data_IF_718881749479
#
_entry.id   IF_718881749479
#
_cell.length_a   1.000
_cell.length_b   1.000
_cell.length_c   1.000
_cell.angle_alpha   90.00
_cell.angle_beta   90.00
_cell.angle_gamma   90.00
#
_symmetry.space_group_name_H-M   'P 1'
#
loop_
_entity.id
_entity.type
_entity.pdbx_description
1 polymer ?
#
# COMPACT_ATOMS: atom_id res chain seq x y z
N UNK A 1 -25.16 -13.91 -15.05
CA UNK A 1 -23.71 -14.52 -14.94
C UNK A 1 -22.37 -13.69 -15.19
N UNK A 2 -21.56 -14.01 -13.93
CA UNK A 2 -20.53 -13.17 -13.91
C UNK A 2 -19.30 -14.20 -14.34
N UNK A 3 -18.25 -14.27 -14.97
CA UNK A 3 -17.03 -14.70 -14.87
C UNK A 3 -15.48 -14.29 -14.45
N UNK A 4 -14.71 -14.58 -13.84
CA UNK A 4 -14.03 -14.11 -13.18
C UNK A 4 -12.57 -14.82 -13.63
N UNK A 5 -10.92 -14.76 -13.77
CA UNK A 5 -10.04 -15.19 -14.03
C UNK A 5 -9.10 -15.06 -13.04
N UNK A 6 -8.68 -15.86 -12.04
CA UNK A 6 -7.22 -15.89 -11.14
C UNK A 6 -6.29 -16.51 -11.78
N UNK A 7 -5.54 -16.14 -11.71
CA UNK A 7 -4.18 -16.46 -12.22
C UNK A 7 -2.81 -16.27 -11.38
N UNK A 8 -2.14 -16.88 -10.93
CA UNK A 8 -0.97 -16.72 -10.36
C UNK A 8 0.24 -17.21 -11.46
N UNK A 9 1.28 -16.46 -11.00
CA UNK A 9 2.43 -17.18 -11.97
C UNK A 9 2.81 -18.29 -11.16
N UNK A 10 3.86 -18.74 -12.32
CA UNK A 10 4.21 -20.10 -12.19
C UNK A 10 4.94 -20.43 -10.55
N UNK A 11 6.06 -19.60 -10.54
CA UNK A 11 6.56 -19.67 -9.36
C UNK A 11 5.87 -19.59 -8.35
N UNK A 12 5.14 -18.61 -8.10
CA UNK A 12 4.15 -18.39 -6.95
C UNK A 12 3.19 -19.77 -6.90
N UNK A 13 3.17 -19.99 -7.80
CA UNK A 13 1.72 -20.79 -7.68
C UNK A 13 2.30 -22.62 -7.41
N UNK A 14 3.77 -22.83 -7.49
CA UNK A 14 4.98 -23.65 -7.12
C UNK A 14 4.79 -23.45 -5.46
N UNK A 15 5.32 -22.12 -5.37
CA UNK A 15 5.87 -21.64 -3.98
C UNK A 15 4.50 -21.76 -2.90
N UNK A 16 3.33 -21.89 -3.08
CA UNK A 16 2.20 -21.21 -2.67
C UNK A 16 0.95 -22.38 -2.11
N UNK A 17 1.65 -23.89 -3.29
CA UNK A 17 1.01 -24.93 -3.69
C UNK A 17 -0.93 -24.69 -4.05
N UNK A 18 -0.61 -23.74 -4.85
CA UNK A 18 -1.47 -23.53 -6.24
C UNK A 18 -1.61 -24.47 -7.90
N UNK A 19 -0.80 -25.60 -7.88
CA UNK A 19 -0.62 -26.16 -9.06
C UNK A 19 -1.24 -27.35 -9.33
N UNK A 20 -2.73 -26.98 -7.95
CA UNK A 20 -3.55 -28.08 -8.94
C UNK A 20 -5.03 -27.59 -8.59
N UNK A 21 -6.14 -28.38 -8.82
CA UNK A 21 -7.50 -27.70 -9.30
C UNK A 21 -8.17 -27.65 -7.66
N UNK A 22 -7.50 -28.77 -6.77
CA UNK A 22 -8.32 -29.26 -5.52
C UNK A 22 -7.56 -27.94 -4.46
N UNK A 23 -6.34 -27.32 -4.27
CA UNK A 23 -6.05 -25.97 -3.80
C UNK A 23 -6.55 -25.04 -4.43
N UNK A 24 -7.06 -25.15 -5.82
CA UNK A 24 -8.26 -23.72 -5.92
C UNK A 24 -9.34 -24.42 -5.62
N UNK A 25 -9.81 -25.24 -5.47
CA UNK A 25 -11.15 -25.33 -4.95
C UNK A 25 -11.14 -25.83 -3.94
N UNK A 26 -10.11 -26.06 -2.58
CA UNK A 26 -10.23 -25.62 -1.10
C UNK A 26 -10.39 -23.85 -1.19
N UNK A 27 -9.67 -23.05 -1.68
CA UNK A 27 -9.67 -21.68 -1.89
C UNK A 27 -11.37 -21.06 -1.68
N UNK A 28 -11.60 -21.42 -3.02
CA UNK A 28 -13.41 -21.11 -3.02
C UNK A 28 -14.41 -21.24 -2.15
N UNK A 29 -14.01 -22.65 -1.77
CA UNK A 29 -15.37 -23.04 -0.63
C UNK A 29 -14.72 -22.24 0.87
N UNK A 30 -13.86 -22.47 0.89
CA UNK A 30 -12.96 -21.31 2.60
C UNK A 30 -13.31 -19.93 2.43
N UNK A 31 -13.30 -19.08 0.83
CA UNK A 31 -14.09 -17.70 0.89
C UNK A 31 -15.85 -17.68 0.36
N UNK A 32 -16.13 -18.91 -0.02
CA UNK A 32 -17.77 -18.92 -0.62
C UNK A 32 -18.49 -17.73 0.13
N UNK A 33 -18.59 -17.56 1.09
CA UNK A 33 -19.66 -16.86 1.83
C UNK A 33 -19.22 -15.12 1.78
N UNK A 34 -17.90 -15.20 1.72
CA UNK A 34 -17.04 -13.69 1.25
C UNK A 34 -17.45 -13.06 0.33
N UNK A 35 -17.26 -14.05 -1.12
CA UNK A 35 -17.49 -14.16 -2.35
C UNK A 35 -18.72 -13.85 -2.81
N UNK A 36 -19.60 -14.47 -1.76
CA UNK A 36 -21.46 -14.14 -1.99
C UNK A 36 -21.44 -12.76 -1.80
N UNK A 37 -21.48 -12.25 -0.74
CA UNK A 37 -20.98 -10.93 0.19
C UNK A 37 -21.00 -9.91 -0.64
N UNK A 38 -19.67 -9.72 -1.84
CA UNK A 38 -19.17 -9.23 -2.17
C UNK A 38 -20.11 -9.11 -3.45
N UNK A 39 -20.48 -9.82 -4.20
CA UNK A 39 -21.49 -9.94 -5.16
C UNK A 39 -22.99 -9.78 -4.97
N UNK A 40 -23.48 -9.18 -3.73
CA UNK A 40 -24.69 -8.95 -2.94
C UNK A 40 -25.47 -10.18 -3.36
N UNK A 41 -25.22 -11.27 -2.80
CA UNK A 41 -25.86 -12.60 -3.45
C UNK A 41 -25.94 -13.18 -1.66
N UNK A 42 -27.30 -13.54 -1.77
CA UNK A 42 -27.21 -14.54 -0.17
C UNK A 42 -26.45 -15.86 -0.44
N UNK A 43 -25.61 -16.60 0.40
CA UNK A 43 -24.67 -17.61 0.61
C UNK A 43 -25.77 -18.56 -0.03
N UNK A 44 -27.21 -18.56 0.51
CA UNK A 44 -27.89 -19.44 0.22
C UNK A 44 -28.30 -19.88 -1.62
N UNK A 45 -28.15 -19.01 -1.87
CA UNK A 45 -28.33 -18.40 -3.50
C UNK A 45 -27.27 -18.57 -4.06
N UNK A 46 -26.04 -18.44 -3.72
CA UNK A 46 -24.77 -18.64 -4.04
C UNK A 46 -24.34 -19.62 -5.26
N UNK A 47 -23.83 -20.06 -6.52
CA UNK A 47 -23.56 -20.49 -7.30
C UNK A 47 -22.67 -20.33 -7.92
N UNK A 48 -21.57 -21.09 -7.96
CA UNK A 48 -20.49 -21.17 -8.58
C UNK A 48 -20.22 -22.43 -9.62
N UNK A 49 -19.06 -22.32 -10.56
CA UNK A 49 -18.17 -22.97 -11.06
C UNK A 49 -17.23 -22.88 -11.37
N UNK A 50 -16.06 -23.52 -11.61
CA UNK A 50 -14.41 -23.35 -11.83
C UNK A 50 -13.81 -24.38 -12.81
N UNK A 51 -13.11 -23.67 -13.44
CA UNK A 51 -11.78 -24.75 -14.24
C UNK A 51 -10.93 -24.30 -14.33
N UNK A 52 -9.97 -25.06 -13.96
CA UNK A 52 -8.54 -24.91 -13.52
C UNK A 52 -7.42 -25.30 -14.96
N UNK A 53 -7.11 -24.67 -15.18
CA UNK A 53 -5.78 -24.99 -16.26
C UNK A 53 -4.54 -25.08 -15.77
N UNK A 54 -4.02 -26.05 -16.15
CA UNK A 54 -2.48 -25.80 -15.65
C UNK A 54 -2.11 -25.59 -17.13
N UNK A 55 -1.59 -24.32 -16.86
CA UNK A 55 -0.78 -23.74 -18.57
C UNK A 55 0.62 -23.48 -17.53
N UNK A 56 1.88 -23.51 -18.80
CA UNK A 56 3.15 -23.59 -18.23
C UNK A 56 3.68 -22.56 -17.72
N UNK A 57 3.35 -21.12 -17.49
CA UNK A 57 3.75 -19.53 -17.10
C UNK A 57 2.31 -19.16 -16.17
N UNK A 58 1.44 -19.87 -16.36
CA UNK A 58 0.43 -18.94 -15.91
C UNK A 58 -0.56 -20.35 -15.31
N UNK A 59 -0.41 -21.25 -13.55
CA UNK A 59 -1.76 -21.52 -13.88
C UNK A 59 -2.91 -20.79 -12.93
N UNK A 60 -4.03 -21.20 -13.50
CA UNK A 60 -5.29 -20.26 -13.40
C UNK A 60 -6.91 -20.80 -13.61
N UNK A 61 -7.64 -20.17 -12.98
CA UNK A 61 -8.85 -20.81 -12.75
C UNK A 61 -9.60 -19.94 -13.62
N UNK A 62 -10.97 -19.93 -14.32
CA UNK A 62 -11.88 -19.48 -15.16
C UNK A 62 -12.69 -20.30 -13.98
N UNK A 63 -13.65 -19.08 -13.35
CA UNK A 63 -14.93 -19.24 -12.11
C UNK A 63 -16.07 -18.22 -12.81
N UNK A 64 -17.39 -18.94 -13.04
CA UNK A 64 -18.05 -18.75 -13.42
C UNK A 64 -19.30 -18.39 -12.35
N UNK A 65 -20.17 -17.60 -12.05
CA UNK A 65 -20.34 -17.47 -10.99
C UNK A 65 -22.07 -16.40 -10.84
N UNK A 66 -23.03 -17.08 -10.29
CA UNK A 66 -24.60 -16.50 -10.44
C UNK A 66 -25.20 -16.98 -9.51
N UNK A 67 -26.56 -16.13 -9.29
CA UNK A 67 -26.98 -16.15 -8.37
C UNK A 67 -28.61 -17.14 -8.61
N UNK A 68 -28.69 -18.42 -7.84
CA UNK A 68 -29.77 -18.69 -8.00
C UNK A 68 -31.28 -17.73 -8.25
N UNK A 69 -31.16 -16.71 -7.18
CA UNK A 69 -32.59 -15.85 -7.31
C UNK A 69 -32.15 -14.44 -8.15
N UNK A 70 -32.85 -14.32 -9.27
CA UNK A 70 -32.29 -13.38 -10.44
C UNK A 70 -32.73 -12.07 -9.99
N UNK A 71 -33.09 -11.40 -8.88
CA UNK A 71 -32.71 -10.22 -8.25
C UNK A 71 -31.86 -10.12 -7.50
N UNK A 72 -30.60 -11.07 -7.53
CA UNK A 72 -29.46 -11.23 -6.64
C UNK A 72 -28.53 -11.17 -7.66
N UNK A 73 -27.49 -10.65 -7.20
CA UNK A 73 -25.67 -10.55 -7.88
C UNK A 73 -25.82 -9.61 -8.87
N UNK A 74 -25.49 -8.67 -7.75
CA UNK A 74 -24.69 -7.12 -8.38
C UNK A 74 -23.73 -6.66 -8.57
N UNK A 75 -22.36 -7.03 -9.64
CA UNK A 75 -20.98 -6.67 -9.36
C UNK A 75 -20.75 -5.38 -9.05
N UNK A 76 -20.31 -4.58 -8.24
CA UNK A 76 -19.87 -3.36 -8.34
C UNK A 76 -17.81 -3.56 -8.09
N UNK A 77 -17.73 -1.93 -8.43
CA UNK A 77 -16.09 -2.06 -8.31
C UNK A 77 -15.59 -2.30 -6.94
N UNK A 78 -15.76 -2.17 -5.92
CA UNK A 78 -15.97 -2.24 -4.29
C UNK A 78 -15.93 -3.68 -4.40
N UNK A 79 -17.07 -4.85 -4.93
CA UNK A 79 -17.48 -5.97 -5.24
C UNK A 79 -15.89 -6.34 -5.35
N UNK A 80 -15.59 -5.84 -6.43
CA UNK A 80 -14.39 -6.95 -7.43
C UNK A 80 -13.68 -6.70 -6.74
N UNK A 81 -13.04 -5.57 -5.89
CA UNK A 81 -12.10 -5.21 -4.94
C UNK A 81 -11.60 -5.77 -3.93
N UNK A 82 -13.11 -6.06 -3.38
CA UNK A 82 -12.77 -7.00 -2.33
C UNK A 82 -12.97 -8.58 -2.06
N UNK A 83 -13.18 -8.59 -3.14
CA UNK A 83 -13.31 -10.35 -3.59
C UNK A 83 -11.64 -10.43 -4.34
N UNK A 84 -11.34 -9.72 -4.76
CA UNK A 84 -9.54 -9.50 -5.03
C UNK A 84 -8.78 -9.98 -3.75
N UNK A 85 -9.00 -8.62 -2.98
CA UNK A 85 -8.42 -8.20 -1.83
C UNK A 85 -8.31 -10.00 -0.47
N UNK A 86 -9.53 -10.59 -0.59
CA UNK A 86 -10.16 -11.45 -0.10
C UNK A 86 -9.23 -12.95 -0.44
N UNK A 87 -9.03 -13.36 -2.04
CA UNK A 87 -8.43 -14.31 -2.06
C UNK A 87 -6.90 -14.03 -2.55
N UNK A 88 -6.19 -12.65 -2.69
CA UNK A 88 -5.01 -12.54 -2.95
C UNK A 88 -4.34 -12.56 -1.36
N UNK A 89 -5.18 -12.08 0.11
CA UNK A 89 -4.71 -12.30 0.95
C UNK A 89 -4.65 -13.38 1.68
N UNK A 90 -5.76 -14.81 1.46
CA UNK A 90 -5.59 -15.67 1.64
C UNK A 90 -4.11 -16.39 0.55
N UNK A 91 -4.12 -16.54 0.03
CA UNK A 91 -2.84 -16.67 -1.10
C UNK A 91 -1.63 -16.28 -0.94
N UNK A 92 -1.75 -15.43 -0.17
CA UNK A 92 -0.65 -14.70 0.17
C UNK A 92 -0.33 -14.52 2.02
N UNK A 93 -1.19 -15.17 2.01
CA UNK A 93 -1.26 -15.13 4.28
C UNK A 93 0.35 -14.96 5.02
N UNK A 94 0.87 -16.04 4.89
CA UNK A 94 2.24 -16.20 4.90
C UNK A 94 3.00 -15.02 4.92
N UNK A 95 3.34 -14.64 3.55
CA UNK A 95 4.66 -13.30 3.04
C UNK A 95 3.86 -12.03 3.12
N UNK A 96 1.89 -11.56 3.66
CA UNK A 96 1.87 -10.36 4.13
C UNK A 96 2.58 -9.63 5.41
N UNK A 97 2.62 -10.68 6.41
CA UNK A 97 3.14 -10.12 7.68
C UNK A 97 4.03 -9.71 7.46
N UNK A 98 5.33 -10.42 7.21
CA UNK A 98 7.08 -9.99 6.31
C UNK A 98 6.99 -8.88 5.62
N UNK A 99 6.08 -8.68 5.07
CA UNK A 99 6.07 -7.54 3.85
C UNK A 99 5.11 -6.32 4.78
N UNK A 100 4.43 -6.40 5.55
CA UNK A 100 4.34 -5.12 6.59
C UNK A 100 5.24 -4.90 7.28
N UNK A 101 5.44 -6.04 8.06
CA UNK A 101 7.07 -5.99 8.84
C UNK A 101 8.21 -4.96 8.21
N UNK A 102 8.39 -5.40 7.18
CA UNK A 102 9.54 -4.73 6.44
C UNK A 102 9.05 -3.23 6.41
N UNK A 103 7.80 -2.31 5.75
CA UNK A 103 7.37 -1.45 5.43
C UNK A 103 7.76 -0.87 6.54
N UNK A 104 7.06 -1.41 7.69
CA UNK A 104 6.67 -0.64 8.95
C UNK A 104 8.62 -0.07 9.69
N UNK A 105 9.42 -0.96 8.95
CA UNK A 105 10.86 -0.98 9.28
C UNK A 105 10.95 0.12 8.55
N UNK A 106 11.16 0.07 7.43
CA UNK A 106 11.58 0.98 6.29
C UNK A 106 11.42 2.72 6.58
N UNK A 107 10.01 2.63 6.80
CA UNK A 107 9.13 3.91 7.82
C UNK A 107 9.72 4.33 8.98
N UNK A 108 10.28 3.33 9.87
CA UNK A 108 10.78 3.83 10.75
C UNK A 108 12.16 4.15 11.09
N UNK A 109 13.13 3.67 10.08
CA UNK A 109 14.12 4.27 9.60
C UNK A 109 14.53 5.40 9.05
N UNK A 110 13.14 5.79 7.98
CA UNK A 110 13.41 6.80 7.06
C UNK A 110 12.75 7.61 7.78
N UNK A 111 11.98 7.80 8.85
CA UNK A 111 11.76 8.77 9.95
C UNK A 111 12.60 9.20 11.20
N UNK A 112 13.47 8.47 11.30
CA UNK A 112 14.49 8.01 12.96
C UNK A 112 15.78 8.91 11.60
N UNK A 113 16.23 8.85 10.81
CA UNK A 113 16.97 9.16 9.94
C UNK A 113 16.78 10.80 9.65
N UNK A 114 15.39 11.30 9.28
CA UNK A 114 14.96 12.61 9.01
C UNK A 114 14.90 13.40 10.44
N UNK A 115 14.50 12.58 11.58
CA UNK A 115 14.71 13.58 12.76
C UNK A 115 15.90 13.31 13.20
N UNK A 116 16.74 12.90 12.84
CA UNK A 116 18.42 13.14 13.42
C UNK A 116 19.03 14.02 12.42
N UNK A 117 18.94 14.10 11.21
CA UNK A 117 19.33 15.13 10.16
C UNK A 117 18.82 16.55 10.66
N UNK A 118 17.37 16.51 11.45
CA UNK A 118 16.75 17.52 11.47
C UNK A 118 17.33 18.26 12.58
N UNK A 119 17.96 17.26 14.09
CA UNK A 119 18.15 17.77 14.90
C UNK A 119 19.79 17.95 14.72
N UNK A 120 20.07 17.37 13.88
CA UNK A 120 21.89 18.29 13.61
C UNK A 120 21.92 19.78 13.03
N UNK A 121 20.95 19.72 11.85
CA UNK A 121 21.09 21.17 11.60
C UNK A 121 20.67 21.96 12.51
N UNK A 122 19.38 21.69 13.41
CA UNK A 122 18.93 22.64 14.45
C UNK A 122 20.20 22.84 15.36
N UNK A 123 20.86 22.04 15.76
CA UNK A 123 22.24 22.05 16.64
C UNK A 123 23.41 22.91 15.97
N UNK A 124 23.30 22.68 14.68
CA UNK A 124 24.55 23.53 13.81
C UNK A 124 24.01 24.56 13.30
N UNK A 125 22.49 24.91 13.68
CA UNK A 125 22.09 26.41 13.42
C UNK A 125 22.31 27.20 15.01
N UNK A 126 22.34 26.43 15.90
CA UNK A 126 22.46 26.92 17.54
C UNK A 126 23.55 27.12 17.57
N UNK A 127 24.48 26.44 17.14
CA UNK A 127 26.05 26.32 17.67
C UNK A 127 27.05 27.33 16.03
N UNK A 128 26.13 27.88 15.38
CA UNK A 128 26.74 28.37 14.39
C UNK A 128 28.12 28.08 13.17
N UNK A 129 28.05 26.50 13.07
CA UNK A 129 28.61 25.59 12.77
C UNK A 129 28.33 25.28 11.06
N UNK A 130 26.98 25.66 10.95
CA UNK A 130 26.78 25.60 9.53
C UNK A 130 25.23 26.32 9.07
N UNK A 131 25.98 27.60 8.28
CA UNK A 131 24.37 28.46 8.37
C UNK A 131 24.20 28.11 6.65
N UNK A 132 22.84 27.38 6.35
CA UNK A 132 22.29 27.69 4.92
C UNK A 132 21.47 28.52 5.75
N UNK A 133 21.34 30.01 5.51
CA UNK A 133 20.52 31.12 5.93
C UNK A 133 19.27 30.60 5.19
N UNK A 134 19.23 30.18 3.86
CA UNK A 134 17.65 29.78 3.30
C UNK A 134 17.02 29.14 4.22
N UNK A 135 17.05 28.16 5.01
CA UNK A 135 16.97 27.22 5.71
C UNK A 135 16.42 27.55 7.13
N UNK A 136 17.53 28.13 7.69
CA UNK A 136 17.84 29.22 8.67
C UNK A 136 16.41 29.63 8.82
N UNK A 137 16.06 30.92 7.66
CA UNK A 137 15.24 31.95 7.75
C UNK A 137 13.87 31.11 7.37
N UNK A 138 13.54 30.20 6.56
CA UNK A 138 11.87 29.53 6.10
C UNK A 138 12.02 28.52 7.55
N UNK A 139 12.69 28.30 8.54
CA UNK A 139 12.44 27.59 9.55
C UNK A 139 11.59 28.46 10.81
N UNK A 140 12.51 29.92 10.87
CA UNK A 140 12.10 30.91 11.59
C UNK A 140 10.83 31.47 11.14
N UNK A 141 10.30 31.47 9.68
CA UNK A 141 9.28 31.68 9.38
C UNK A 141 8.45 30.95 9.65
N UNK A 142 8.76 29.90 9.66
CA UNK A 142 7.64 28.64 10.32
C UNK A 142 7.24 28.80 11.21
N UNK A 143 8.32 28.70 12.16
CA UNK A 143 8.04 28.89 14.03
C UNK A 143 6.98 30.06 14.12
N UNK A 144 7.50 31.08 13.31
CA UNK A 144 6.52 32.03 13.82
C UNK A 144 4.87 31.92 13.21
N UNK A 145 4.92 31.35 11.78
CA UNK A 145 3.39 30.85 10.96
C UNK A 145 2.67 29.91 11.93
N UNK A 146 3.10 29.02 12.96
CA UNK A 146 3.07 27.93 13.83
C UNK A 146 2.69 28.45 15.22
N UNK A 147 3.20 29.78 15.46
CA UNK A 147 2.97 29.98 16.82
C UNK A 147 1.62 30.63 17.43
N UNK A 148 0.55 31.24 15.88
CA UNK A 148 -0.74 31.49 16.43
C UNK A 148 -1.43 30.00 15.66
N UNK A 149 -0.74 29.11 15.91
CA UNK A 149 -1.51 28.01 14.66
C UNK A 149 -2.36 26.76 15.75
N UNK A 150 -3.38 27.09 15.97
CA UNK A 150 -4.62 26.06 17.15
C UNK A 150 -5.20 25.29 17.00
N UNK A 151 -4.36 24.84 15.60
CA UNK A 151 -4.84 22.76 14.84
C UNK A 151 -3.89 22.14 15.58
N UNK A 152 -4.00 21.25 14.57
CA UNK A 152 -3.28 20.00 14.79
C UNK A 152 -2.05 20.24 13.86
N UNK A 153 -0.69 20.54 14.50
CA UNK A 153 0.68 21.14 13.65
C UNK A 153 1.02 19.86 13.20
N UNK A 154 0.21 18.65 11.87
CA UNK A 154 0.35 18.04 11.32
C UNK A 154 0.45 18.08 10.14
N UNK A 155 1.27 18.25 8.88
CA UNK A 155 0.84 18.18 7.54
C UNK A 155 -0.41 18.54 6.63
N UNK A 156 -1.09 17.65 6.41
CA UNK A 156 -2.25 17.20 6.35
C UNK A 156 -3.44 18.45 7.06
N UNK A 157 -3.27 19.09 7.99
CA UNK A 157 -4.30 19.73 8.48
C UNK A 157 -3.63 21.02 8.69
N UNK A 158 -2.27 21.17 8.01
CA UNK A 158 -1.72 23.20 7.61
C UNK A 158 -2.69 23.75 6.68
N UNK A 159 -2.96 24.83 6.83
CA UNK A 159 -3.00 25.80 6.05
C UNK A 159 -2.71 25.74 4.76
N UNK A 160 -3.23 25.98 3.58
CA UNK A 160 -2.15 26.13 1.85
C UNK A 160 -0.82 26.80 2.25
N UNK A 161 -0.82 28.36 3.16
CA UNK A 161 0.59 29.04 3.40
C UNK A 161 1.90 28.07 3.95
N UNK A 162 0.85 27.87 5.34
CA UNK A 162 1.73 26.49 5.73
C UNK A 162 2.97 25.92 5.47
N UNK A 163 2.31 24.81 5.00
CA UNK A 163 2.15 23.86 3.75
C UNK A 163 3.25 24.18 2.68
N UNK A 164 3.19 25.32 2.29
CA UNK A 164 4.07 26.07 1.00
C UNK A 164 5.25 26.03 1.93
N UNK A 165 5.49 26.92 3.15
CA UNK A 165 6.66 26.85 4.04
C UNK A 165 7.23 25.79 3.89
N UNK A 166 6.73 24.57 4.67
CA UNK A 166 7.00 23.20 4.66
C UNK A 166 7.61 22.46 3.70
N UNK A 167 6.87 22.74 2.58
CA UNK A 167 7.17 22.30 1.23
C UNK A 167 8.42 22.71 0.84
N UNK A 168 8.77 24.47 0.93
CA UNK A 168 9.96 25.21 0.65
C UNK A 168 11.20 24.43 1.64
N UNK A 169 11.04 24.65 2.84
CA UNK A 169 12.42 23.58 3.41
C UNK A 169 12.60 21.95 3.13
N UNK A 170 11.71 21.28 2.52
CA UNK A 170 11.84 20.00 2.27
C UNK A 170 12.73 19.98 0.87
N UNK A 171 12.43 20.92 0.09
CA UNK A 171 13.44 21.42 -1.32
C UNK A 171 14.32 21.49 -1.19
N UNK A 172 14.49 22.68 -0.02
CA UNK A 172 16.02 23.17 0.31
C UNK A 172 16.51 22.05 1.22
N UNK A 173 16.02 21.28 1.80
CA UNK A 173 17.01 19.97 2.30
C UNK A 173 16.45 18.86 1.30
N UNK A 174 15.86 18.66 0.76
CA UNK A 174 16.62 17.39 -1.02
C UNK A 174 17.34 18.10 -1.60
N UNK A 175 18.21 19.32 -1.70
CA UNK A 175 19.35 19.76 -2.14
C UNK A 175 20.41 19.24 -1.23
N UNK A 176 20.59 18.68 0.03
CA UNK A 176 21.47 17.78 0.94
C UNK A 176 21.68 17.09 0.41
N UNK A 177 23.24 16.52 -0.08
CA UNK A 177 24.18 15.77 -0.95
C UNK A 177 23.66 14.16 0.42
N UNK A 178 23.43 14.11 1.44
CA UNK A 178 23.15 12.91 2.26
C UNK A 178 21.89 12.84 2.39
N UNK A 179 20.90 13.86 2.36
CA UNK A 179 19.37 13.88 2.07
C UNK A 179 18.63 13.76 0.76
N UNK A 180 19.56 13.65 -0.49
CA UNK A 180 19.53 13.39 -1.74
C UNK A 180 19.46 11.97 -1.66
N UNK A 181 20.26 11.23 -0.96
CA UNK A 181 20.66 9.86 -1.16
C UNK A 181 19.82 8.73 -0.48
N UNK A 182 19.32 9.09 0.87
CA UNK A 182 18.55 8.34 1.20
C UNK A 182 16.62 8.94 0.78
N UNK A 183 16.98 9.76 -0.41
CA UNK A 183 15.45 9.99 -0.53
C UNK A 183 15.59 9.23 -2.13
N UNK A 184 16.65 8.93 -3.01
CA UNK A 184 17.14 8.20 -3.90
C UNK A 184 17.01 6.35 -3.90
N UNK A 185 17.14 6.16 -2.66
CA UNK A 185 17.23 4.65 -2.09
C UNK A 185 15.27 4.31 -1.20
N UNK A 186 15.02 5.39 -1.11
CA UNK A 186 13.57 5.50 -1.34
C UNK A 186 12.54 5.00 -2.35
N UNK A 187 13.10 5.99 -3.13
CA UNK A 187 12.08 6.15 -4.44
C UNK A 187 12.39 4.84 -4.71
N UNK A 188 13.53 4.34 -4.78
CA UNK A 188 13.78 3.14 -5.57
C UNK A 188 13.05 1.71 -4.93
N UNK A 189 13.47 1.59 -3.84
CA UNK A 189 12.33 0.88 -2.80
C UNK A 189 10.68 0.82 -2.93
N UNK A 190 10.03 1.53 -3.35
CA UNK A 190 8.86 2.49 -3.54
C UNK A 190 8.34 1.81 -4.85
N UNK A 191 9.56 1.90 -6.33
CA UNK A 191 9.74 1.82 -7.63
C UNK A 191 9.39 -0.22 -7.83
N UNK A 192 10.42 -0.06 -7.02
CA UNK A 192 10.24 -2.29 -6.64
C UNK A 192 9.09 -2.48 -5.93
N UNK A 193 8.51 -1.94 -4.65
CA UNK A 193 7.73 -2.38 -4.19
C UNK A 193 6.36 -2.59 -5.64
N UNK A 194 6.29 -1.55 -6.23
CA UNK A 194 5.26 -1.22 -7.53
C UNK A 194 5.20 -2.03 -8.63
N UNK A 195 6.20 -2.59 -8.70
CA UNK A 195 6.48 -3.67 -9.95
C UNK A 195 6.10 -5.49 -9.65
N UNK A 196 5.52 -5.45 -7.97
CA UNK A 196 5.17 -6.54 -8.00
C UNK A 196 3.74 -7.08 -8.21
#
# INVERSE_FOLDING_TARGET
MWTFVNSLKREDAHRLCYENSESWRRLLLAHQTELAQAMKILPSNFRWYAAFHDKKHHPHIHMMVWSADPQQGFLTEKGIEKMRSQLSNEIFRDELPSLHQQKDLFYSQVRDAAMEAMGRLIWRMETGLYHNPAIAERMDTLAGMLEDHKVKKVYGYLKKPIKAQVNAIVDELAKVPMVAEYYEQWNQSRDEAEQV
#
